data_IF_294255067269
#
_entry.id   IF_294255067269
#
_cell.length_a   1.000
_cell.length_b   1.000
_cell.length_c   1.000
_cell.angle_alpha   90.00
_cell.angle_beta   90.00
_cell.angle_gamma   90.00
#
_symmetry.space_group_name_H-M   'P 1'
#
loop_
_entity.id
_entity.type
_entity.pdbx_description
1 polymer ?
#
# COMPACT_ATOMS: atom_id res chain seq x y z
N UNK A 1 -5.42 4.61 -35.41
CA UNK A 1 -4.91 5.18 -34.19
C UNK A 1 -6.68 5.46 -33.25
N UNK A 2 -6.71 4.45 -32.73
CA UNK A 2 -8.47 4.55 -32.33
C UNK A 2 -8.48 5.50 -31.10
N UNK A 3 -9.52 6.45 -30.78
CA UNK A 3 -9.94 6.87 -29.52
C UNK A 3 -9.60 5.87 -28.55
N UNK A 4 -8.50 6.80 -27.82
CA UNK A 4 -7.94 6.14 -26.45
C UNK A 4 -8.10 7.28 -24.97
N UNK A 5 -9.06 6.88 -24.52
CA UNK A 5 -8.84 6.94 -22.88
C UNK A 5 -7.80 5.91 -21.98
N UNK A 6 -6.78 6.09 -23.01
CA UNK A 6 -5.73 4.73 -22.17
C UNK A 6 -4.23 5.68 -21.60
N UNK A 7 -4.64 5.60 -20.08
CA UNK A 7 -3.37 6.04 -19.56
C UNK A 7 -2.35 4.72 -19.40
N UNK A 8 -0.66 5.29 -19.79
CA UNK A 8 0.16 4.55 -19.58
C UNK A 8 0.16 3.17 -20.92
N UNK A 9 0.45 3.82 -21.94
CA UNK A 9 0.41 3.33 -22.96
C UNK A 9 1.73 3.00 -23.80
N UNK A 10 2.40 1.51 -23.52
CA UNK A 10 3.42 1.67 -23.57
C UNK A 10 3.86 1.09 -25.43
N UNK A 11 4.61 1.87 -26.09
CA UNK A 11 4.34 1.85 -27.12
C UNK A 11 5.85 1.42 -27.81
N UNK A 12 6.53 0.69 -27.91
CA UNK A 12 8.03 -0.14 -28.49
C UNK A 12 8.43 0.47 -29.93
N UNK A 13 9.32 1.49 -29.32
CA UNK A 13 10.18 1.86 -30.78
C UNK A 13 10.77 0.75 -31.39
N UNK A 14 10.82 1.32 -32.66
CA UNK A 14 10.52 0.21 -33.64
C UNK A 14 12.04 0.17 -34.07
N UNK A 15 12.74 -0.96 -34.63
CA UNK A 15 14.26 -1.06 -34.73
C UNK A 15 14.97 0.40 -35.57
N UNK A 16 13.83 0.77 -36.53
CA UNK A 16 14.80 1.97 -37.26
C UNK A 16 14.36 3.21 -36.71
N UNK A 17 13.48 3.72 -35.72
CA UNK A 17 13.43 4.44 -34.84
C UNK A 17 14.44 4.60 -33.44
N UNK A 18 14.78 3.15 -33.47
CA UNK A 18 16.08 3.64 -32.31
C UNK A 18 17.42 4.16 -32.82
N UNK A 19 17.74 4.14 -34.40
CA UNK A 19 18.71 4.09 -35.05
C UNK A 19 18.72 5.49 -34.84
N UNK A 20 17.74 6.74 -35.28
CA UNK A 20 17.61 7.66 -35.19
C UNK A 20 17.97 8.49 -34.54
N UNK A 21 17.72 7.67 -32.80
CA UNK A 21 18.41 8.63 -31.75
C UNK A 21 19.92 9.25 -31.43
N UNK A 22 20.12 9.89 -30.95
CA UNK A 22 21.34 10.75 -30.95
C UNK A 22 21.92 10.65 -29.25
N UNK A 23 23.28 10.72 -29.24
CA UNK A 23 23.86 11.41 -28.04
C UNK A 23 23.26 12.63 -27.82
N UNK A 24 23.34 13.24 -26.72
CA UNK A 24 22.75 14.49 -26.78
C UNK A 24 20.84 14.65 -27.02
N UNK A 25 20.87 15.65 -27.44
CA UNK A 25 19.51 16.26 -27.27
C UNK A 25 18.87 15.49 -28.34
N UNK A 26 17.55 15.00 -28.44
CA UNK A 26 16.80 14.57 -29.55
C UNK A 26 15.05 15.13 -28.94
N UNK A 27 14.67 15.48 -30.25
CA UNK A 27 13.19 16.09 -30.13
C UNK A 27 12.38 14.72 -30.72
N UNK A 28 11.38 14.42 -29.66
CA UNK A 28 10.17 14.10 -29.50
C UNK A 28 9.09 15.08 -30.57
N UNK A 29 8.26 14.89 -31.51
CA UNK A 29 6.84 15.74 -31.67
C UNK A 29 5.23 14.37 -31.21
N UNK A 30 4.71 14.87 -30.45
CA UNK A 30 3.38 14.20 -30.41
C UNK A 30 2.10 15.01 -30.95
N UNK A 31 1.45 14.46 -31.64
CA UNK A 31 0.05 15.19 -32.09
C UNK A 31 -1.46 14.37 -31.52
N UNK A 32 -1.73 15.45 -31.08
CA UNK A 32 -3.70 14.65 -30.63
C UNK A 32 -4.19 15.65 -31.42
N UNK A 33 -5.19 14.82 -31.60
CA UNK A 33 -6.60 15.45 -32.75
C UNK A 33 -7.77 15.07 -31.68
N UNK A 34 -8.18 16.02 -31.20
CA UNK A 34 -9.52 16.19 -30.56
C UNK A 34 -10.43 16.60 -31.57
N UNK A 35 -12.01 15.81 -31.40
CA UNK A 35 -13.18 15.98 -32.51
C UNK A 35 -14.15 16.21 -31.11
N UNK A 36 -13.99 15.92 -30.14
CA UNK A 36 -14.91 16.71 -29.16
C UNK A 36 -14.27 16.23 -27.52
N UNK A 37 -14.71 16.87 -26.38
CA UNK A 37 -14.63 17.06 -25.30
C UNK A 37 -13.30 17.46 -25.18
N UNK A 38 -12.51 17.47 -23.63
CA UNK A 38 -11.20 17.26 -23.39
C UNK A 38 -10.25 16.76 -24.43
N UNK A 39 -8.98 16.92 -24.60
CA UNK A 39 -8.02 16.33 -25.00
C UNK A 39 -6.61 16.71 -24.43
N UNK A 40 -5.88 16.11 -24.22
CA UNK A 40 -4.83 16.32 -23.61
C UNK A 40 -3.68 14.99 -23.93
N UNK A 41 -2.47 15.04 -24.13
CA UNK A 41 -1.09 14.34 -24.54
C UNK A 41 -0.20 14.54 -24.01
N UNK A 42 0.11 13.45 -22.98
CA UNK A 42 1.35 13.36 -22.17
C UNK A 42 2.25 12.16 -22.64
N UNK A 43 3.72 12.19 -22.96
CA UNK A 43 4.39 11.13 -23.34
C UNK A 43 5.57 11.29 -22.65
N UNK A 44 6.69 10.17 -22.49
CA UNK A 44 7.83 10.07 -21.93
C UNK A 44 8.94 8.62 -22.66
N UNK A 45 9.76 9.18 -23.22
CA UNK A 45 10.54 8.33 -23.31
C UNK A 45 11.30 7.63 -22.32
N UNK A 46 11.44 6.11 -22.43
CA UNK A 46 12.40 5.17 -21.29
C UNK A 46 12.60 4.45 -22.29
N UNK A 47 13.74 3.89 -20.96
CA UNK A 47 14.31 2.69 -21.71
C UNK A 47 13.82 1.99 -20.37
N UNK A 48 13.47 0.51 -20.57
CA UNK A 48 13.55 -0.33 -20.12
C UNK A 48 14.53 -0.77 -19.30
N UNK A 49 14.36 -0.09 -17.77
CA UNK A 49 16.02 -1.06 -16.82
C UNK A 49 15.37 -2.27 -17.12
N UNK A 50 16.54 -2.97 -17.92
CA UNK A 50 16.34 -4.49 -17.90
C UNK A 50 17.97 -4.71 -16.69
N UNK A 51 17.60 -4.30 -15.78
CA UNK A 51 18.03 -4.33 -14.50
C UNK A 51 17.07 -6.11 -13.58
N UNK A 52 18.09 -6.88 -13.58
CA UNK A 52 17.36 -8.24 -13.19
C UNK A 52 16.56 -7.60 -12.35
N UNK A 53 15.39 -7.97 -12.24
CA UNK A 53 14.78 -8.11 -10.74
C UNK A 53 15.08 -8.78 -9.70
N UNK A 54 15.30 -7.60 -8.63
CA UNK A 54 15.86 -7.41 -7.52
C UNK A 54 15.62 -9.08 -7.03
N UNK A 55 14.32 -10.01 -7.28
CA UNK A 55 13.84 -11.03 -6.82
C UNK A 55 14.12 -11.89 -8.37
N UNK A 56 14.83 -12.96 -8.22
CA UNK A 56 14.62 -14.31 -9.46
C UNK A 56 13.34 -14.73 -9.84
N UNK A 57 12.94 -15.28 -8.66
CA UNK A 57 11.87 -16.00 -8.51
C UNK A 57 10.93 -15.43 -8.30
N UNK A 58 9.42 -15.72 -9.02
CA UNK A 58 7.96 -15.05 -8.84
C UNK A 58 6.89 -15.71 -7.92
N UNK A 59 6.39 -15.51 -6.76
CA UNK A 59 5.28 -16.00 -6.19
C UNK A 59 4.31 -16.18 -7.54
N UNK A 60 3.23 -17.69 -7.28
CA UNK A 60 2.39 -18.04 -8.14
C UNK A 60 1.06 -17.37 -7.30
N UNK A 61 0.24 -16.93 -7.71
CA UNK A 61 -0.85 -16.84 -6.71
C UNK A 61 -2.14 -17.74 -7.12
N UNK A 62 -2.58 -19.05 -5.73
CA UNK A 62 -3.36 -19.78 -5.75
C UNK A 62 -5.03 -19.24 -6.03
N UNK A 63 -5.01 -18.32 -5.30
CA UNK A 63 -6.30 -18.28 -4.60
C UNK A 63 -6.29 -16.52 -4.47
N UNK A 64 -7.21 -16.34 -4.57
CA UNK A 64 -8.05 -14.69 -4.02
C UNK A 64 -9.47 -14.97 -3.54
N UNK A 65 -9.88 -14.42 -2.36
CA UNK A 65 -11.04 -14.26 -1.63
C UNK A 65 -11.89 -12.79 -1.45
N UNK A 66 -12.73 -12.48 -1.43
CA UNK A 66 -12.83 -11.05 -1.48
C UNK A 66 -14.16 -11.22 -0.36
N UNK A 67 -13.91 -10.67 0.36
CA UNK A 67 -14.84 -10.58 1.43
C UNK A 67 -15.09 -9.18 2.27
N UNK A 68 -16.25 -8.58 2.61
CA UNK A 68 -16.70 -7.19 3.13
C UNK A 68 -15.63 -6.31 3.71
N UNK A 69 -15.04 -6.94 4.75
CA UNK A 69 -14.04 -6.34 5.82
C UNK A 69 -12.23 -7.21 5.38
N UNK A 70 -12.37 -8.22 4.72
CA UNK A 70 -11.03 -9.09 4.41
C UNK A 70 -10.91 -9.51 3.04
N UNK A 71 -10.08 -9.60 2.40
CA UNK A 71 -9.44 -9.80 1.40
C UNK A 71 -8.10 -10.83 1.39
N UNK A 72 -8.23 -12.12 1.05
CA UNK A 72 -7.57 -13.23 1.09
C UNK A 72 -6.74 -13.76 -0.07
N UNK A 73 -5.55 -13.72 -0.01
CA UNK A 73 -4.53 -13.93 -1.04
C UNK A 73 -3.49 -15.44 -0.25
N UNK A 74 -3.83 -16.37 -1.57
CA UNK A 74 -2.59 -17.35 -1.40
C UNK A 74 -1.88 -17.46 -2.24
N UNK A 75 -0.29 -17.57 -1.83
CA UNK A 75 0.80 -17.64 -3.21
C UNK A 75 1.01 -19.06 -2.57
N UNK A 76 2.40 -19.79 -3.81
CA UNK A 76 2.97 -20.97 -3.29
C UNK A 76 4.39 -19.78 -4.19
N UNK A 77 5.32 -20.09 -2.92
CA UNK A 77 6.47 -19.44 -3.13
C UNK A 77 7.62 -20.36 -2.51
N UNK A 78 7.93 -21.04 -4.03
CA UNK A 78 8.76 -22.07 -4.06
C UNK A 78 8.29 -23.62 -2.94
N UNK A 79 9.11 -23.63 -2.10
CA UNK A 79 8.97 -24.81 -1.29
C UNK A 79 7.83 -24.11 0.06
N UNK A 80 7.42 -23.26 -0.28
CA UNK A 80 6.41 -22.42 1.23
C UNK A 80 5.22 -22.12 0.62
N UNK A 81 4.27 -21.99 1.35
CA UNK A 81 2.74 -21.13 1.28
C UNK A 81 2.88 -19.98 1.67
N UNK A 82 2.46 -18.71 1.16
CA UNK A 82 1.92 -17.69 1.96
C UNK A 82 0.98 -17.08 1.66
N UNK A 83 0.39 -17.05 2.72
CA UNK A 83 -1.48 -16.54 2.66
C UNK A 83 -1.00 -15.03 3.48
N UNK A 84 -1.68 -14.26 2.68
CA UNK A 84 -1.63 -12.82 2.94
C UNK A 84 -3.14 -12.06 3.32
N UNK A 85 -3.79 -11.53 4.24
CA UNK A 85 -5.00 -10.79 4.07
C UNK A 85 -4.53 -9.15 4.40
N UNK A 86 -5.69 -8.90 3.61
CA UNK A 86 -5.69 -7.13 3.87
C UNK A 86 -6.87 -7.19 4.78
N UNK A 87 -6.77 -6.32 5.53
CA UNK A 87 -8.28 -6.41 6.39
C UNK A 87 -8.24 -4.72 7.01
N UNK A 88 -9.70 -4.25 6.56
CA UNK A 88 -10.01 -2.96 6.86
C UNK A 88 -11.49 -3.40 7.65
N UNK A 89 -11.73 -2.85 8.84
CA UNK A 89 -12.47 -3.37 9.94
C UNK A 89 -13.46 -2.28 9.78
N UNK A 90 -14.42 -2.37 8.81
CA UNK A 90 -15.39 -1.50 8.50
C UNK A 90 -16.83 -1.96 9.08
N UNK A 91 -16.90 -2.04 10.50
CA UNK A 91 -18.30 -2.46 10.49
C UNK A 91 -18.57 -1.28 11.43
N UNK A 92 -20.31 -1.59 10.42
CA UNK A 92 -21.39 -0.55 10.66
C UNK A 92 -21.57 -0.20 11.99
N UNK A 93 -21.94 -1.12 12.68
CA UNK A 93 -22.20 -0.88 14.27
C UNK A 93 -21.00 -0.57 15.64
N UNK A 94 -19.95 -0.32 15.06
CA UNK A 94 -19.13 0.54 15.54
C UNK A 94 -18.22 1.91 14.85
N UNK A 95 -18.72 2.76 15.48
CA UNK A 95 -18.53 3.97 14.75
C UNK A 95 -16.83 3.97 15.19
N UNK A 96 -16.32 4.01 16.59
CA UNK A 96 -14.96 4.11 16.53
C UNK A 96 -14.01 3.38 15.70
N UNK A 97 -14.48 2.33 15.64
CA UNK A 97 -13.98 0.83 14.72
C UNK A 97 -13.98 1.43 13.51
N UNK A 98 -14.71 2.08 12.27
CA UNK A 98 -14.92 2.12 11.15
C UNK A 98 -14.36 3.54 10.84
N UNK A 99 -14.17 4.70 11.52
CA UNK A 99 -13.97 5.85 11.52
C UNK A 99 -12.09 5.66 11.30
N UNK A 100 -11.69 4.83 12.64
CA UNK A 100 -10.46 4.48 12.42
C UNK A 100 -9.57 4.02 11.86
N UNK A 101 -8.50 5.16 11.35
CA UNK A 101 -7.64 4.76 9.60
C UNK A 101 -6.45 3.97 10.32
N UNK A 102 -6.51 2.67 10.51
CA UNK A 102 -5.68 1.66 10.43
C UNK A 102 -5.99 0.47 9.95
N UNK A 103 -5.58 -0.14 9.40
CA UNK A 103 -6.10 -1.27 8.44
C UNK A 103 -4.75 -2.35 8.56
N UNK A 104 -4.67 -3.68 8.17
CA UNK A 104 -3.86 -4.56 8.32
C UNK A 104 -3.35 -5.28 7.26
N UNK A 105 -1.69 -5.63 7.09
CA UNK A 105 -1.21 -6.91 6.26
C UNK A 105 -0.99 -7.49 7.27
N UNK A 106 -2.10 -8.92 7.20
CA UNK A 106 -1.26 -10.21 7.71
C UNK A 106 -0.83 -11.16 6.91
N UNK A 107 0.13 -11.83 7.46
CA UNK A 107 0.41 -13.06 6.61
C UNK A 107 0.59 -13.95 7.86
N UNK A 108 1.04 -15.90 7.23
CA UNK A 108 0.93 -16.75 7.46
C UNK A 108 1.85 -17.14 6.71
N UNK A 109 2.96 -17.72 6.69
CA UNK A 109 3.83 -18.46 5.81
C UNK A 109 4.39 -20.01 6.46
N UNK A 110 4.21 -21.26 5.30
CA UNK A 110 4.42 -22.62 6.31
C UNK A 110 4.61 -23.22 4.76
N UNK A 111 5.59 -24.38 5.60
CA UNK A 111 6.20 -24.93 4.45
C UNK A 111 5.48 -26.12 4.00
N UNK A 112 5.42 -27.07 2.79
CA UNK A 112 4.23 -27.43 2.08
C UNK A 112 5.18 -28.75 1.41
N UNK A 113 6.59 -28.83 1.38
CA UNK A 113 7.75 -30.07 1.20
C UNK A 113 7.91 -30.83 2.52
N UNK A 114 7.69 -30.38 3.75
CA UNK A 114 7.97 -31.45 4.88
C UNK A 114 9.02 -31.02 5.38
N UNK A 115 9.46 -29.73 5.05
CA UNK A 115 11.21 -29.64 5.66
C UNK A 115 11.41 -28.36 6.59
N UNK A 116 11.89 -27.61 6.86
CA UNK A 116 12.02 -26.48 7.11
C UNK A 116 13.07 -25.63 6.64
N UNK A 117 12.34 -24.21 6.14
CA UNK A 117 12.71 -23.06 5.43
C UNK A 117 12.95 -21.68 6.42
N UNK A 118 14.46 -21.55 6.22
CA UNK A 118 14.57 -19.52 6.78
C UNK A 118 13.64 -18.55 5.81
N UNK A 119 12.69 -18.19 6.07
CA UNK A 119 12.01 -17.67 6.02
C UNK A 119 11.53 -16.08 6.47
N UNK A 120 11.79 -15.13 6.07
CA UNK A 120 11.49 -13.61 6.02
C UNK A 120 10.58 -12.71 5.02
N UNK A 121 10.03 -12.14 5.61
CA UNK A 121 8.67 -11.54 4.99
C UNK A 121 9.69 -10.07 4.75
N UNK A 122 9.02 -9.18 3.52
CA UNK A 122 9.34 -7.79 3.23
C UNK A 122 7.93 -6.97 2.56
N UNK A 123 8.07 -6.09 2.74
CA UNK A 123 7.01 -5.13 2.69
C UNK A 123 7.42 -4.12 2.45
N UNK A 124 7.35 -2.93 0.95
CA UNK A 124 7.76 -2.22 0.86
C UNK A 124 6.31 -0.99 0.45
N UNK A 125 6.19 -0.02 0.62
CA UNK A 125 5.44 1.26 -0.13
C UNK A 125 6.20 2.39 -0.09
N UNK A 126 6.07 3.28 -0.74
CA UNK A 126 6.84 5.20 -1.08
C UNK A 126 5.47 5.99 -0.68
N UNK A 127 6.00 7.10 -0.27
CA UNK A 127 5.24 8.68 -0.24
C UNK A 127 3.88 8.49 -1.42
N UNK A 128 4.20 7.91 -2.43
CA UNK A 128 3.25 8.60 -3.06
C UNK A 128 1.72 7.77 -2.43
N UNK A 129 1.85 6.98 -1.68
CA UNK A 129 0.52 6.85 -0.96
C UNK A 129 -0.35 8.12 -0.12
N UNK A 130 0.81 9.61 -0.27
CA UNK A 130 0.05 10.66 0.63
C UNK A 130 0.30 11.99 -0.56
N UNK A 131 0.00 11.61 -1.88
CA UNK A 131 0.41 12.50 -2.64
C UNK A 131 -1.06 12.33 -3.99
N UNK A 132 -1.99 13.66 -3.98
CA UNK A 132 -2.46 13.93 -5.18
C UNK A 132 -1.75 13.69 -6.31
N UNK A 133 -0.73 14.36 -6.68
CA UNK A 133 0.15 13.99 -7.99
C UNK A 133 1.61 13.42 -7.34
N UNK A 134 2.21 12.35 -8.33
CA UNK A 134 3.72 12.20 -8.25
C UNK A 134 4.90 12.98 -8.47
N UNK A 135 4.89 14.10 -8.77
CA UNK A 135 5.82 15.13 -9.12
C UNK A 135 5.59 16.07 -7.44
N UNK A 136 4.91 15.85 -6.49
CA UNK A 136 4.64 16.65 -5.59
C UNK A 136 5.84 16.76 -4.33
N UNK A 137 6.60 17.26 -3.74
CA UNK A 137 7.45 17.15 -2.68
C UNK A 137 6.66 16.46 -1.51
N UNK A 138 8.01 15.64 -1.09
CA UNK A 138 7.38 14.42 -0.12
C UNK A 138 8.88 14.56 1.21
N UNK A 139 7.60 14.32 2.51
CA UNK A 139 9.06 14.11 3.51
C UNK A 139 8.41 12.79 4.03
N UNK A 140 9.49 11.81 4.54
CA UNK A 140 9.42 10.48 4.71
C UNK A 140 10.06 10.48 6.21
N UNK A 141 9.84 10.27 7.20
CA UNK A 141 10.47 9.85 8.78
C UNK A 141 10.01 8.80 9.43
N UNK A 142 11.30 8.44 9.92
CA UNK A 142 11.02 7.08 11.00
C UNK A 142 10.87 7.56 12.59
N UNK A 143 9.52 7.01 12.90
CA UNK A 143 9.03 7.05 14.10
C UNK A 143 9.12 5.82 15.33
N UNK A 144 10.13 5.96 16.44
CA UNK A 144 9.98 4.80 17.61
C UNK A 144 8.66 5.05 18.88
N UNK A 145 8.04 4.87 19.05
CA UNK A 145 7.04 4.64 20.21
C UNK A 145 6.25 3.85 20.55
N UNK A 146 6.25 3.38 21.86
CA UNK A 146 5.12 2.79 22.69
C UNK A 146 4.84 1.21 21.71
N UNK A 147 6.23 0.91 21.90
CA UNK A 147 6.83 -1.04 21.67
C UNK A 147 6.42 -0.77 19.97
N UNK A 148 6.14 0.27 19.21
CA UNK A 148 5.90 0.51 17.62
C UNK A 148 7.40 0.99 16.94
N UNK A 149 7.15 0.87 15.50
CA UNK A 149 8.04 1.59 14.67
C UNK A 149 7.19 2.12 13.47
N UNK A 150 7.40 3.14 13.34
CA UNK A 150 6.39 3.97 12.40
C UNK A 150 7.52 4.33 11.02
N UNK A 151 6.95 4.54 10.08
CA UNK A 151 7.62 5.68 8.89
C UNK A 151 6.00 5.53 8.64
N UNK A 152 6.09 7.48 8.65
CA UNK A 152 5.19 8.22 8.35
C UNK A 152 5.62 9.18 7.09
N UNK A 153 5.04 9.31 6.20
CA UNK A 153 5.53 10.10 5.19
C UNK A 153 4.13 11.55 4.48
N UNK A 154 4.29 12.42 4.08
CA UNK A 154 3.34 13.12 3.48
C UNK A 154 3.73 14.34 2.54
N UNK A 155 2.99 14.96 1.84
CA UNK A 155 3.53 16.17 1.61
C UNK A 155 4.43 17.07 2.35
N UNK A 156 5.11 18.21 1.54
CA UNK A 156 5.88 19.06 2.50
C UNK A 156 4.69 20.45 2.39
N UNK A 157 4.18 20.62 1.37
CA UNK A 157 3.04 21.88 1.69
C UNK A 157 1.77 21.40 2.55
N UNK A 158 1.43 20.38 2.33
CA UNK A 158 0.35 20.20 3.46
C UNK A 158 -1.20 21.03 3.07
N UNK A 159 -1.31 20.87 1.76
CA UNK A 159 -2.38 21.76 1.48
C UNK A 159 -3.92 21.47 1.77
N UNK A 160 -4.29 21.71 3.17
CA UNK A 160 -5.05 20.71 3.80
C UNK A 160 -6.60 21.53 3.51
N UNK A 161 -7.35 20.80 3.05
CA UNK A 161 -8.74 21.11 2.00
C UNK A 161 -8.64 22.15 1.08
N UNK A 162 -7.58 22.17 0.42
CA UNK A 162 -7.27 23.44 -0.53
C UNK A 162 -7.88 23.18 -2.11
N UNK A 163 -7.69 21.94 -2.16
CA UNK A 163 -8.45 21.30 -3.76
C UNK A 163 -9.44 20.93 -3.79
N UNK A 164 -10.77 21.07 -5.09
CA UNK A 164 -11.86 20.62 -5.60
C UNK A 164 -11.74 20.06 -6.41
N UNK A 165 -12.75 18.94 -7.20
CA UNK A 165 -12.99 18.37 -8.13
C UNK A 165 -13.22 16.79 -7.99
N UNK A 166 -13.07 16.24 -9.23
CA UNK A 166 -13.63 14.38 -9.17
C UNK A 166 -12.67 13.86 -8.81
N UNK A 167 -11.34 14.18 -9.31
CA UNK A 167 -10.15 13.28 -9.42
C UNK A 167 -9.02 13.32 -8.29
N UNK A 168 -9.75 13.49 -7.21
CA UNK A 168 -8.33 14.31 -6.17
C UNK A 168 -8.35 13.77 -5.13
N UNK A 169 -6.98 12.92 -5.05
CA UNK A 169 -6.54 12.28 -3.91
C UNK A 169 -6.08 13.37 -3.05
N UNK A 170 -6.42 12.83 -1.65
CA UNK A 170 -5.71 13.47 -0.22
C UNK A 170 -4.02 13.86 -0.39
N UNK A 171 -4.13 15.12 -0.37
CA UNK A 171 -2.36 15.24 -0.43
C UNK A 171 -2.28 16.15 0.75
N UNK A 172 -3.06 16.28 1.93
CA UNK A 172 -2.59 16.37 3.52
C UNK A 172 -3.17 15.82 3.91
N UNK A 173 -1.93 15.46 5.37
CA UNK A 173 -1.95 14.82 6.78
C UNK A 173 -0.90 13.97 5.79
N UNK A 174 -1.04 12.28 6.65
CA UNK A 174 0.42 11.52 6.55
C UNK A 174 0.01 10.31 6.30
N UNK A 175 0.54 9.40 5.66
CA UNK A 175 0.36 8.15 5.47
C UNK A 175 1.22 7.30 6.31
N UNK A 176 1.15 6.35 7.23
CA UNK A 176 1.71 5.41 7.85
C UNK A 176 1.91 4.29 7.75
N UNK A 177 3.70 3.48 7.81
CA UNK A 177 3.25 2.09 7.77
C UNK A 177 3.62 1.98 9.31
N UNK A 178 3.20 0.76 10.43
CA UNK A 178 3.62 0.84 11.11
C UNK A 178 4.01 -0.84 11.68
N UNK A 179 5.26 -1.12 12.13
CA UNK A 179 5.27 -2.95 12.84
C UNK A 179 5.49 -3.16 14.50
N UNK A 180 6.00 -3.54 15.01
CA UNK A 180 6.22 -4.40 16.08
C UNK A 180 7.62 -3.70 16.15
N UNK A 181 7.87 -3.42 17.86
CA UNK A 181 9.31 -3.55 17.97
C UNK A 181 9.63 -4.67 18.79
N UNK A 182 10.31 -5.47 18.00
CA UNK A 182 10.78 -6.90 18.50
C UNK A 182 12.22 -6.98 18.05
N UNK A 183 12.95 -8.59 18.03
CA UNK A 183 13.60 -8.65 17.59
C UNK A 183 13.85 -9.27 16.48
N UNK A 184 12.20 -9.97 15.82
CA UNK A 184 12.13 -10.31 14.64
C UNK A 184 12.00 -9.04 13.11
N UNK A 185 11.32 -7.71 13.87
CA UNK A 185 10.38 -6.87 13.10
C UNK A 185 11.69 -5.77 12.57
N UNK A 186 11.49 -5.11 11.55
CA UNK A 186 12.01 -4.02 11.71
C UNK A 186 11.57 -2.80 10.71
N UNK A 187 11.71 -1.61 10.59
CA UNK A 187 11.28 -0.51 9.57
C UNK A 187 12.61 0.08 9.04
N UNK A 188 12.49 0.33 8.00
CA UNK A 188 13.52 0.98 7.72
C UNK A 188 13.44 1.76 6.41
N UNK A 189 13.77 3.32 6.00
CA UNK A 189 13.67 4.31 4.90
C UNK A 189 14.79 4.73 4.56
N UNK A 190 14.78 4.57 2.74
CA UNK A 190 16.11 4.47 2.11
C UNK A 190 15.98 4.39 1.10
N UNK A 191 16.75 4.65 -0.23
CA UNK A 191 16.54 4.34 -1.33
C UNK A 191 15.82 3.60 -1.92
N UNK A 192 14.76 3.61 -2.68
CA UNK A 192 13.95 2.64 -3.58
C UNK A 192 14.87 1.15 -4.11
N UNK A 193 15.57 1.64 -4.66
CA UNK A 193 15.98 0.43 -5.33
C UNK A 193 17.30 -0.27 -4.73
N UNK A 194 18.03 0.51 -3.68
CA UNK A 194 18.93 0.11 -3.19
C UNK A 194 18.15 -0.67 -1.82
N UNK A 195 17.45 -0.43 -1.48
CA UNK A 195 16.35 -1.35 -0.23
C UNK A 195 16.15 -2.57 -1.06
N UNK A 196 15.41 -2.49 -1.81
CA UNK A 196 15.15 -3.74 -2.45
C UNK A 196 15.97 -4.67 -3.08
N UNK A 197 17.42 -4.20 -3.37
CA UNK A 197 18.46 -5.04 -3.75
C UNK A 197 19.40 -5.59 -2.69
N UNK A 198 19.01 -4.64 -1.94
CA UNK A 198 20.34 -5.50 -0.31
C UNK A 198 19.53 -6.24 0.30
N UNK A 199 17.93 -5.90 0.68
CA UNK A 199 17.35 -7.06 1.00
C UNK A 199 16.96 -8.50 0.08
N UNK A 200 17.14 -8.51 -1.24
CA UNK A 200 17.17 -9.64 -2.05
C UNK A 200 18.44 -10.47 -2.08
N UNK A 201 19.09 -9.76 -1.66
CA UNK A 201 21.14 -10.04 -1.79
C UNK A 201 21.28 -10.60 -0.44
N UNK A 202 20.91 -10.17 0.42
CA UNK A 202 21.52 -10.15 2.64
C UNK A 202 20.07 -10.71 3.35
N UNK A 203 19.13 -10.20 2.86
CA UNK A 203 17.68 -10.68 4.05
C UNK A 203 17.66 -9.35 4.73
N UNK A 204 18.73 -8.29 4.94
CA UNK A 204 18.79 -7.29 5.53
C UNK A 204 18.17 -6.04 5.16
N UNK A 205 17.39 -5.01 5.83
CA UNK A 205 17.65 -4.04 5.12
C UNK A 205 18.81 -2.87 5.58
N UNK A 206 18.39 -1.75 4.26
CA UNK A 206 19.51 -0.75 4.10
C UNK A 206 19.15 -0.26 5.67
N UNK A 207 20.56 0.75 6.40
CA UNK A 207 19.95 1.34 7.86
C UNK A 207 19.21 2.44 7.19
N UNK A 208 18.62 2.68 8.49
CA UNK A 208 17.32 3.78 8.01
C UNK A 208 18.26 5.02 7.93
N UNK A 209 18.18 6.47 7.38
CA UNK A 209 18.27 7.45 7.11
C UNK A 209 17.67 8.39 8.17
N UNK A 210 16.57 7.62 8.93
CA UNK A 210 16.01 9.01 9.92
C UNK A 210 14.77 9.21 9.23
N UNK A 211 15.06 10.38 8.19
CA UNK A 211 13.93 11.29 7.43
C UNK A 211 14.81 11.56 6.40
N UNK A 212 13.78 11.65 5.06
CA UNK A 212 14.28 11.82 3.88
C UNK A 212 13.09 12.63 2.99
N UNK A 213 13.90 13.86 2.41
CA UNK A 213 13.00 14.85 1.69
C UNK A 213 13.28 14.65 0.07
N UNK A 214 11.74 14.23 -0.10
CA UNK A 214 12.08 14.19 -1.81
C UNK A 214 11.34 15.55 -2.51
N UNK A 215 12.05 15.72 -3.28
CA UNK A 215 11.86 16.69 -4.14
C UNK A 215 11.29 16.52 -5.68
N UNK A 216 11.50 15.44 -6.00
CA UNK A 216 11.27 14.62 -7.84
C UNK A 216 10.09 13.13 -6.79
N UNK A 217 9.32 12.63 -7.54
CA UNK A 217 8.34 11.78 -7.86
C UNK A 217 9.64 10.55 -8.09
N UNK A 218 10.06 10.76 -9.01
CA UNK A 218 11.21 9.04 -9.33
C UNK A 218 12.59 9.19 -8.37
N UNK A 219 12.26 9.85 -7.49
CA UNK A 219 13.57 9.93 -6.08
C UNK A 219 12.27 9.18 -5.17
N UNK A 220 11.69 8.95 -5.28
CA UNK A 220 10.73 8.23 -3.77
C UNK A 220 11.01 7.44 -3.21
N UNK A 221 11.45 7.67 -1.78
CA UNK A 221 12.06 6.10 -0.81
C UNK A 221 11.06 5.46 -0.81
N UNK A 222 11.30 4.29 -0.50
CA UNK A 222 11.00 3.12 -0.32
C UNK A 222 10.75 3.18 2.10
N UNK A 223 9.86 2.54 2.01
CA UNK A 223 9.13 2.68 3.29
C UNK A 223 8.82 1.18 3.67
N UNK A 224 10.21 0.61 3.98
CA UNK A 224 10.33 -0.73 3.88
C UNK A 224 9.53 -1.82 5.51
N UNK A 225 9.36 -2.64 5.37
CA UNK A 225 8.99 -3.46 6.66
C UNK A 225 9.50 -4.48 6.71
N UNK A 226 10.03 -5.66 7.34
CA UNK A 226 10.32 -7.03 7.07
C UNK A 226 10.11 -7.55 8.86
N UNK A 227 9.83 -8.71 8.63
CA UNK A 227 9.73 -9.78 9.77
C UNK A 227 10.74 -11.14 9.67
N UNK A 228 11.40 -11.21 10.62
CA UNK A 228 12.64 -12.55 10.21
C UNK A 228 11.94 -13.58 10.62
N UNK A 229 11.18 -14.85 10.32
CA UNK A 229 10.77 -15.47 10.51
C UNK A 229 10.76 -16.65 10.97
N UNK A 230 12.24 -16.71 10.93
CA UNK A 230 13.54 -18.14 10.83
C UNK A 230 13.20 -18.89 10.29
N UNK A 231 13.29 -20.36 10.76
CA UNK A 231 13.01 -21.69 10.51
C UNK A 231 11.36 -22.14 10.54
N UNK A 232 10.88 -22.26 9.42
CA UNK A 232 9.63 -21.96 9.30
C UNK A 232 9.02 -23.27 9.08
N UNK A 233 8.20 -24.12 9.87
CA UNK A 233 7.78 -25.63 9.55
C UNK A 233 6.61 -25.95 9.27
N UNK A 234 6.15 -27.24 8.72
CA UNK A 234 4.55 -27.20 8.47
C UNK A 234 3.47 -26.71 9.09
N UNK A 235 3.44 -26.31 10.48
CA UNK A 235 2.91 -25.54 11.39
C UNK A 235 3.03 -24.12 11.04
N UNK A 236 3.48 -24.14 10.60
CA UNK A 236 3.70 -22.39 9.82
C UNK A 236 3.72 -21.40 11.03
N UNK A 237 4.30 -19.96 10.68
CA UNK A 237 4.44 -18.65 11.55
C UNK A 237 3.48 -17.92 10.54
N UNK A 238 3.55 -16.90 11.62
CA UNK A 238 2.49 -15.78 11.10
C UNK A 238 2.39 -14.19 11.92
N UNK A 239 2.85 -13.38 11.33
CA UNK A 239 2.82 -11.52 11.80
C UNK A 239 1.64 -11.01 11.14
N UNK A 240 2.35 -9.31 11.13
CA UNK A 240 0.97 -8.92 10.82
C UNK A 240 1.97 -7.03 10.83
N UNK A 241 1.31 -6.23 9.85
CA UNK A 241 1.81 -4.69 10.09
C UNK A 241 0.48 -4.22 9.60
N UNK A 242 0.89 -2.97 10.19
CA UNK A 242 -0.53 -1.96 10.33
C UNK A 242 -0.26 -0.59 9.20
N UNK A 243 -1.16 -0.32 8.25
CA UNK A 243 -1.25 0.66 7.52
C UNK A 243 -2.30 1.99 7.90
N UNK A 244 -1.94 3.09 7.59
CA UNK A 244 -2.68 4.18 8.65
C UNK A 244 -2.75 5.13 7.48
N UNK A 245 -3.89 6.22 7.70
CA UNK A 245 -3.43 7.85 7.42
C UNK A 245 -4.10 8.79 8.39
N UNK A 246 -3.61 9.71 8.59
CA UNK A 246 -4.33 10.66 10.04
C UNK A 246 -4.15 12.12 8.71
N UNK A 247 -5.42 12.19 8.40
CA UNK A 247 -5.83 13.31 7.19
C UNK A 247 -5.47 14.52 8.02
N UNK A 248 -5.51 14.70 9.16
CA UNK A 248 -5.44 16.07 10.31
C UNK A 248 -6.53 16.43 10.32
N UNK A 249 -7.44 16.77 9.44
CA UNK A 249 -8.92 17.16 9.53
C UNK A 249 -9.35 16.94 8.40
N UNK A 250 -10.13 15.92 8.13
CA UNK A 250 -11.33 15.62 7.00
C UNK A 250 -11.69 16.08 6.15
N UNK A 251 -12.51 17.12 6.78
CA UNK A 251 -13.56 18.09 5.88
C UNK A 251 -13.17 19.45 6.07
N UNK A 252 -13.94 20.29 5.27
CA UNK A 252 -14.58 21.42 5.43
C UNK A 252 -15.78 21.26 5.44
N UNK A 253 -16.98 22.00 6.65
CA UNK A 253 -17.87 22.31 6.22
C UNK A 253 -18.63 23.60 6.38
N UNK A 254 -18.76 24.57 5.93
CA UNK A 254 -19.54 25.96 6.57
C UNK A 254 -18.02 26.90 6.95
N UNK A 255 -17.37 26.86 5.98
CA UNK A 255 -15.78 27.23 6.66
C UNK A 255 -14.80 26.96 7.79
N UNK A 256 -15.48 26.04 8.18
CA UNK A 256 -15.06 24.99 9.25
C UNK A 256 -14.26 24.02 9.01
N UNK A 257 -12.97 24.05 9.81
CA UNK A 257 -11.94 22.62 9.38
C UNK A 257 -12.93 21.80 10.42
N UNK A 258 -13.08 20.65 9.99
CA UNK A 258 -13.58 18.91 11.13
C UNK A 258 -13.01 17.61 11.10
N UNK A 259 -12.37 17.69 12.04
CA UNK A 259 -11.71 16.43 12.18
C UNK A 259 -12.38 15.06 12.08
N UNK A 260 -11.98 13.60 11.94
CA UNK A 260 -12.23 12.72 11.55
C UNK A 260 -12.89 12.38 13.21
N UNK A 261 -14.01 11.27 13.41
CA UNK A 261 -14.89 10.81 14.36
C UNK A 261 -13.94 10.42 15.18
N UNK A 262 -13.13 9.52 15.26
CA UNK A 262 -12.20 8.48 16.26
C UNK A 262 -11.19 9.87 17.11
N UNK A 263 -11.09 10.83 16.31
CA UNK A 263 -10.01 11.91 17.10
C UNK A 263 -10.27 12.49 18.49
N UNK A 264 -11.90 11.71 18.42
CA UNK A 264 -12.62 12.80 19.77
C UNK A 264 -12.29 14.70 20.11
N UNK A 265 -12.63 15.39 18.95
CA UNK A 265 -11.76 16.82 19.19
C UNK A 265 -10.57 16.84 19.49
N UNK A 266 -9.57 15.87 19.29
CA UNK A 266 -8.37 16.01 18.97
C UNK A 266 -7.94 15.40 20.52
N UNK A 267 -8.95 14.55 21.20
CA UNK A 267 -7.96 13.58 22.03
C UNK A 267 -7.61 12.47 22.03
N UNK A 268 -7.84 11.82 21.24
CA UNK A 268 -7.16 10.56 20.41
C UNK A 268 -6.22 10.95 19.14
N UNK A 269 -4.67 10.53 19.13
CA UNK A 269 -3.76 10.89 18.44
C UNK A 269 -3.33 9.56 17.36
N UNK A 270 -3.04 9.78 16.30
CA UNK A 270 -2.54 8.74 15.27
C UNK A 270 -2.12 7.29 15.76
N UNK A 271 -1.28 7.53 16.88
CA UNK A 271 -0.58 6.97 17.85
C UNK A 271 -1.22 5.74 18.75
N UNK A 272 -2.14 6.63 18.91
CA UNK A 272 -3.10 5.98 20.31
C UNK A 272 -3.91 5.09 19.45
N UNK A 273 -4.67 5.53 18.35
CA UNK A 273 -5.14 4.35 16.96
C UNK A 273 -4.31 3.02 16.89
N UNK A 274 -2.83 3.04 16.25
CA UNK A 274 -2.40 2.37 16.19
C UNK A 274 -2.00 1.07 17.60
N UNK A 275 -1.75 1.52 18.88
CA UNK A 275 -1.36 1.03 20.19
C UNK A 275 -2.66 0.56 19.84
N UNK A 276 -3.82 0.88 20.39
CA UNK A 276 -5.32 0.58 20.59
C UNK A 276 -5.59 -0.62 19.36
N UNK A 277 -5.38 -0.92 17.98
CA UNK A 277 -5.11 -1.23 17.37
C UNK A 277 -4.34 -2.71 16.60
N UNK A 278 -3.25 -2.72 17.65
CA UNK A 278 -1.96 -3.77 17.70
C UNK A 278 -2.63 -4.85 18.97
N UNK A 279 -3.53 -3.82 20.02
CA UNK A 279 -3.65 -4.54 21.30
C UNK A 279 -4.84 -5.36 21.14
N UNK A 280 -5.81 -4.99 20.40
CA UNK A 280 -7.07 -5.70 19.84
C UNK A 280 -6.96 -6.39 18.52
N UNK A 281 -5.97 -6.60 18.21
CA UNK A 281 -5.77 -7.23 16.68
C UNK A 281 -6.34 -8.77 16.37
N UNK A 282 -6.38 -9.63 17.50
CA UNK A 282 -6.87 -10.77 17.49
C UNK A 282 -8.82 -10.75 18.24
N UNK A 283 -8.80 -10.11 18.41
CA UNK A 283 -10.31 -9.60 18.62
C UNK A 283 -11.06 -8.32 17.53
N UNK A 284 -10.41 -8.22 17.05
CA UNK A 284 -10.77 -7.17 15.56
C UNK A 284 -10.85 -8.32 14.31
N UNK A 285 -9.59 -9.16 14.34
CA UNK A 285 -9.68 -10.25 12.87
C UNK A 285 -10.64 -11.17 13.60
N UNK A 286 -11.20 -11.40 14.99
CA UNK A 286 -12.30 -12.95 14.93
C UNK A 286 -13.28 -11.86 14.69
N UNK A 287 -13.86 -10.65 15.03
CA UNK A 287 -15.47 -9.75 14.37
C UNK A 287 -15.07 -9.40 13.46
N UNK A 288 -14.05 -9.23 12.40
CA UNK A 288 -14.22 -9.15 11.23
C UNK A 288 -14.69 -10.09 10.30
N UNK A 289 -14.48 -11.86 10.85
CA UNK A 289 -14.54 -12.90 9.94
C UNK A 289 -16.37 -13.11 10.34
N UNK A 290 -16.96 -12.96 11.75
CA UNK A 290 -18.07 -13.20 12.15
C UNK A 290 -18.86 -12.15 11.09
N UNK A 291 -18.56 -11.02 11.04
CA UNK A 291 -19.34 -9.69 10.19
C UNK A 291 -19.31 -10.25 8.60
N UNK A 292 -17.99 -10.79 8.45
CA UNK A 292 -18.14 -10.60 7.00
C UNK A 292 -19.07 -12.00 7.14
N UNK A 293 -19.01 -13.08 7.82
CA UNK A 293 -19.95 -14.33 7.24
C UNK A 293 -21.23 -13.52 7.67
N UNK A 294 -21.66 -12.81 8.48
CA UNK A 294 -23.09 -12.61 8.29
C UNK A 294 -23.81 -12.54 7.14
N UNK A 295 -22.76 -10.55 6.97
CA UNK A 295 -23.04 -10.48 5.57
C UNK A 295 -23.18 -11.39 4.32
N UNK A 296 -22.38 -12.10 4.12
CA UNK A 296 -22.32 -13.25 3.44
C UNK A 296 -23.41 -13.75 3.09
N UNK A 297 -24.11 -14.29 4.20
CA UNK A 297 -24.99 -15.37 4.59
C UNK A 297 -26.28 -14.48 4.66
N UNK A 298 -26.39 -13.52 4.78
CA UNK A 298 -27.82 -12.35 4.66
C UNK A 298 -27.78 -12.21 2.90
N UNK A 299 -26.87 -11.83 2.38
CA UNK A 299 -27.16 -11.50 0.97
C UNK A 299 -26.97 -13.04 0.18
N UNK A 300 -26.79 -14.05 0.50
CA UNK A 300 -26.76 -15.44 -0.20
C UNK A 300 -28.56 -15.78 -0.10
N UNK A 301 -28.63 -15.23 1.06
CA UNK A 301 -30.52 -16.04 1.34
C UNK A 301 -31.00 -14.45 0.43
N UNK A 302 -30.89 -13.58 0.54
CA UNK A 302 -31.42 -12.74 -0.48
C UNK A 302 -31.65 -12.42 -1.93
N UNK A 303 -30.07 -12.89 -2.16
CA UNK A 303 -30.10 -13.50 -3.88
C UNK A 303 -29.03 -14.63 -4.17
N UNK A 304 -29.10 -15.52 -3.70
CA UNK A 304 -27.97 -16.56 -3.91
C UNK A 304 -26.15 -15.94 -4.05
N UNK A 305 -25.55 -16.78 -4.15
CA UNK A 305 -23.91 -16.47 -3.98
C UNK A 305 -23.49 -15.83 -5.15
N UNK A 306 -24.02 -15.58 -6.05
CA UNK A 306 -23.34 -14.13 -7.60
C UNK A 306 -23.98 -12.80 -6.59
N UNK A 307 -24.75 -13.27 -5.59
CA UNK A 307 -25.46 -11.26 -5.34
C UNK A 307 -24.50 -11.14 -3.68
N UNK A 308 -23.86 -12.32 -3.21
CA UNK A 308 -23.17 -11.99 -2.33
C UNK A 308 -21.81 -11.60 -2.62
N UNK A 309 -21.32 -12.32 -3.71
CA UNK A 309 -20.38 -12.19 -4.05
C UNK A 309 -19.92 -10.27 -4.77
N UNK A 310 -21.23 -10.30 -5.58
CA UNK A 310 -20.86 -8.44 -5.71
C UNK A 310 -21.61 -7.50 -4.30
N UNK A 311 -22.34 -8.07 -3.29
CA UNK A 311 -22.04 -7.39 -1.98
C UNK A 311 -20.71 -7.16 -1.44
N UNK A 312 -20.25 -8.27 -1.36
CA UNK A 312 -18.72 -7.81 -1.07
C UNK A 312 -17.96 -7.84 -1.42
N UNK A 313 -17.51 -7.43 -2.93
CA UNK A 313 -17.45 -6.23 -3.73
C UNK A 313 -17.81 -5.00 -3.68
N UNK A 314 -18.91 -4.59 -3.51
CA UNK A 314 -19.39 -3.21 -3.16
C UNK A 314 -19.46 -2.62 -1.81
N UNK A 315 -19.06 -3.64 -0.74
CA UNK A 315 -19.13 -3.01 0.70
C UNK A 315 -17.48 -2.04 0.89
N UNK A 316 -16.84 -2.43 -0.37
CA UNK A 316 -15.85 -1.53 0.14
C UNK A 316 -15.66 -0.04 -0.80
#
# INVERSE_FOLDING_TARGET
TDYCWRDNVLLELTAETKKKLRKGKNVIAAHCHNTTGGAYVDFGLFVPNNQTTAFENLAIQKSVSVLPTQTYYTFACGPVELNVVFTAPLMLDDLDLISTPVNYISYQVRSIDKKQHDVQVYIETTPQLAVNKPIQPTIAKVIRRNGLSYIQAGTIDQPVTAHKGDLICIDWGYAYIAGNMNATTAVSLGDYNEMKSTFASSGKLLPSKGEIVTRQAKLMPAMAYTDNLGMVSATGKSGFMMVGYDDIYSIEYMYQRRMAYWKHDGKVSIFDAFERAKENYESIMHRCRAYDAMILNDAEQAGGRKYAELCALAYR
#
